data_IF_241923445427
#
_entry.id   IF_241923445427
#
_cell.length_a   1.000
_cell.length_b   1.000
_cell.length_c   1.000
_cell.angle_alpha   90.00
_cell.angle_beta   90.00
_cell.angle_gamma   90.00
#
_symmetry.space_group_name_H-M   'P 1'
#
loop_
_entity.id
_entity.type
_entity.pdbx_description
1 polymer ?
#
# COMPACT_ATOMS: atom_id res chain seq x y z
N UNK A 1 -37.10 10.53 11.04
CA UNK A 1 -35.68 10.07 11.58
C UNK A 1 -35.14 10.26 12.33
N UNK A 2 -34.70 9.44 13.66
CA UNK A 2 -34.13 9.70 14.58
C UNK A 2 -32.99 10.89 14.95
N UNK A 3 -33.13 11.50 15.46
CA UNK A 3 -31.41 12.82 15.67
C UNK A 3 -30.49 11.80 15.06
N UNK A 4 -29.91 11.23 15.94
CA UNK A 4 -28.57 10.25 16.00
C UNK A 4 -28.40 9.97 14.38
N UNK A 5 -29.74 9.38 13.94
CA UNK A 5 -29.34 8.54 12.49
C UNK A 5 -29.09 9.68 11.65
N UNK A 6 -29.54 10.91 11.44
CA UNK A 6 -29.17 12.21 10.74
C UNK A 6 -27.43 12.07 11.31
N UNK A 7 -27.32 12.56 12.49
CA UNK A 7 -25.73 12.70 13.18
C UNK A 7 -25.12 11.71 12.58
N UNK A 8 -25.32 9.92 12.23
CA UNK A 8 -24.73 9.18 11.88
C UNK A 8 -24.18 9.58 10.51
N UNK A 9 -25.34 9.78 9.66
CA UNK A 9 -25.17 9.95 8.35
C UNK A 9 -24.15 11.05 7.54
N UNK A 10 -24.22 12.18 9.03
CA UNK A 10 -23.49 13.33 8.54
C UNK A 10 -22.36 12.81 8.72
N UNK A 11 -21.81 12.40 10.05
CA UNK A 11 -20.35 11.61 10.26
C UNK A 11 -20.01 10.51 8.87
N UNK A 12 -20.95 9.69 8.79
CA UNK A 12 -20.33 9.03 7.27
C UNK A 12 -20.06 10.06 6.03
N UNK A 13 -20.36 11.41 6.02
CA UNK A 13 -19.86 12.80 5.43
C UNK A 13 -20.80 12.59 3.94
N UNK A 14 -22.24 12.05 4.43
CA UNK A 14 -23.34 12.20 3.26
C UNK A 14 -24.66 13.23 3.34
N UNK A 15 -23.61 14.07 3.73
CA UNK A 15 -25.06 15.11 3.61
C UNK A 15 -25.61 16.23 2.67
N UNK A 16 -25.54 15.91 1.56
CA UNK A 16 -25.61 16.03 0.37
C UNK A 16 -25.95 15.41 -0.73
N UNK A 17 -25.54 14.52 -0.95
CA UNK A 17 -25.46 13.17 -1.83
C UNK A 17 -25.05 11.48 -1.12
N UNK A 18 -26.25 11.18 -1.02
CA UNK A 18 -25.76 9.83 -0.24
C UNK A 18 -25.47 8.47 -1.28
N UNK A 19 -24.55 8.64 -1.60
CA UNK A 19 -23.60 6.85 -2.38
C UNK A 19 -24.34 6.29 -2.14
N UNK A 20 -24.97 5.21 -3.29
CA UNK A 20 -26.02 3.98 -3.28
C UNK A 20 -24.88 3.00 -1.92
N UNK A 21 -24.21 2.79 -2.09
CA UNK A 21 -23.88 2.34 -0.76
C UNK A 21 -23.97 2.05 0.06
N UNK A 22 -24.09 3.80 0.85
CA UNK A 22 -24.55 3.97 1.94
C UNK A 22 -26.19 4.42 2.29
N UNK A 23 -26.49 4.30 1.31
CA UNK A 23 -28.08 3.74 1.47
C UNK A 23 -28.30 2.46 2.12
N UNK A 24 -27.77 1.44 1.31
CA UNK A 24 -27.68 -0.21 1.56
C UNK A 24 -27.49 -0.19 3.28
N UNK A 25 -26.30 0.46 3.86
CA UNK A 25 -25.87 0.51 4.90
C UNK A 25 -26.59 1.16 6.18
N UNK A 26 -27.73 2.13 5.61
CA UNK A 26 -28.48 3.05 6.70
C UNK A 26 -29.59 2.29 6.38
N UNK A 27 -30.44 1.30 5.39
CA UNK A 27 -31.52 0.82 5.22
C UNK A 27 -30.92 -0.47 6.20
N UNK A 28 -30.12 -1.05 6.77
CA UNK A 28 -29.48 -2.32 7.08
C UNK A 28 -30.10 -1.68 8.71
N UNK A 29 -29.07 -0.79 9.17
CA UNK A 29 -29.07 0.09 10.40
C UNK A 29 -30.41 0.36 10.60
N UNK A 30 -31.48 0.77 9.60
CA UNK A 30 -33.08 0.98 10.08
C UNK A 30 -33.63 -0.16 10.47
N UNK A 31 -33.26 -1.24 9.62
CA UNK A 31 -33.91 -2.46 9.43
C UNK A 31 -33.69 -3.09 10.82
N UNK A 32 -32.69 -3.09 11.90
CA UNK A 32 -32.71 -3.86 12.81
C UNK A 32 -32.37 -2.64 13.76
N UNK A 33 -33.08 -1.70 13.78
CA UNK A 33 -33.62 -0.82 14.95
C UNK A 33 -32.01 -0.58 15.76
N UNK A 34 -30.94 -0.26 15.13
CA UNK A 34 -29.66 -0.18 15.40
C UNK A 34 -30.12 1.22 16.07
N UNK A 35 -29.48 1.51 17.43
CA UNK A 35 -29.88 2.94 17.90
C UNK A 35 -27.96 3.63 18.81
N UNK A 36 -28.53 4.76 19.10
CA UNK A 36 -27.20 5.56 19.31
C UNK A 36 -25.88 4.97 20.56
N UNK A 37 -26.66 4.00 21.41
CA UNK A 37 -26.17 2.94 22.18
C UNK A 37 -25.50 2.00 21.51
N UNK A 38 -26.48 1.64 20.70
CA UNK A 38 -25.53 -0.13 20.36
C UNK A 38 -24.78 0.38 19.58
N UNK A 39 -24.63 1.47 19.18
CA UNK A 39 -23.29 1.85 17.87
C UNK A 39 -22.37 2.06 18.43
N UNK A 40 -21.98 1.47 19.91
CA UNK A 40 -20.73 1.66 20.44
C UNK A 40 -20.25 0.24 20.97
N UNK A 41 -21.55 -0.52 20.63
CA UNK A 41 -21.00 -1.91 20.78
C UNK A 41 -20.97 -2.91 19.65
N UNK A 42 -20.91 -2.24 18.92
CA UNK A 42 -20.84 -2.54 17.13
C UNK A 42 -19.20 -3.34 16.91
N UNK A 43 -19.45 -4.95 16.60
CA UNK A 43 -18.20 -5.32 16.46
C UNK A 43 -17.71 -5.70 14.78
N UNK A 44 -16.75 -6.09 14.13
CA UNK A 44 -16.43 -6.17 12.72
C UNK A 44 -17.77 -7.34 12.01
N UNK A 45 -17.35 -8.53 13.46
CA UNK A 45 -18.52 -9.74 13.09
C UNK A 45 -19.87 -9.33 13.00
N UNK A 46 -20.37 -8.38 13.78
CA UNK A 46 -21.62 -7.99 13.86
C UNK A 46 -22.08 -7.32 12.35
N UNK A 47 -21.25 -6.40 12.36
CA UNK A 47 -21.54 -5.75 10.52
C UNK A 47 -21.50 -7.15 9.33
N UNK A 48 -20.41 -8.06 9.64
CA UNK A 48 -20.54 -8.73 8.78
C UNK A 48 -21.83 -9.78 8.86
N UNK A 49 -22.61 -10.40 10.00
CA UNK A 49 -23.70 -10.58 10.14
C UNK A 49 -24.92 -9.91 9.44
N UNK A 50 -24.70 -8.33 9.26
CA UNK A 50 -25.55 -7.46 8.55
C UNK A 50 -25.55 -7.36 7.34
N UNK A 51 -24.77 -8.53 6.74
CA UNK A 51 -24.49 -8.44 5.40
C UNK A 51 -23.73 -7.20 4.57
N UNK A 52 -23.27 -5.86 5.67
CA UNK A 52 -22.71 -4.63 5.77
C UNK A 52 -20.98 -5.42 4.25
N UNK A 53 -20.89 -4.81 3.46
CA UNK A 53 -19.60 -4.69 2.50
C UNK A 53 -18.71 -4.46 3.15
N UNK A 54 -17.50 -5.62 3.35
CA UNK A 54 -16.25 -5.40 4.13
C UNK A 54 -15.49 -3.85 3.75
N UNK A 55 -15.71 -3.21 2.32
CA UNK A 55 -15.10 -1.42 2.35
C UNK A 55 -15.80 -0.76 3.35
N UNK A 56 -17.61 -0.83 3.45
CA UNK A 56 -18.38 0.01 4.42
C UNK A 56 -18.07 -0.25 5.89
N UNK A 57 -17.78 -1.64 6.22
CA UNK A 57 -17.39 -1.96 8.10
C UNK A 57 -16.29 -1.24 8.13
N UNK A 58 -14.91 -1.68 7.42
CA UNK A 58 -13.96 -0.87 8.07
C UNK A 58 -14.10 0.82 8.23
N UNK A 59 -14.47 1.17 7.31
CA UNK A 59 -15.31 2.64 7.01
C UNK A 59 -16.03 3.01 8.52
N UNK A 60 -17.04 2.63 8.70
CA UNK A 60 -18.01 2.70 9.94
C UNK A 60 -16.99 2.59 11.16
N UNK A 61 -16.10 1.30 10.99
CA UNK A 61 -15.47 1.04 12.66
C UNK A 61 -14.63 2.27 12.92
N UNK A 62 -13.65 2.85 12.08
CA UNK A 62 -12.79 3.80 12.08
C UNK A 62 -13.44 5.03 12.14
N UNK A 63 -14.68 5.25 11.48
CA UNK A 63 -15.72 6.41 11.98
C UNK A 63 -16.60 6.52 13.75
N UNK A 64 -17.11 5.32 14.06
CA UNK A 64 -17.42 5.07 15.24
C UNK A 64 -16.35 5.29 16.51
N UNK A 65 -15.23 4.63 15.67
CA UNK A 65 -13.91 4.85 17.32
C UNK A 65 -13.54 6.18 17.03
N UNK A 66 -13.52 7.20 16.26
CA UNK A 66 -12.79 8.32 15.99
C UNK A 66 -14.12 9.52 16.84
N UNK A 67 -15.53 9.11 16.91
CA UNK A 67 -17.03 9.47 17.75
C UNK A 67 -16.69 9.22 19.47
N UNK A 68 -16.39 7.88 18.99
CA UNK A 68 -16.11 7.17 20.72
C UNK A 68 -14.98 8.33 21.42
N UNK A 69 -13.73 8.12 20.47
CA UNK A 69 -12.55 8.97 21.09
C UNK A 69 -12.66 10.60 21.53
N UNK A 70 -13.97 11.03 20.91
CA UNK A 70 -13.99 12.47 20.75
C UNK A 70 -15.28 12.85 21.93
N UNK A 71 -16.33 11.65 22.17
CA UNK A 71 -16.69 11.68 23.37
C UNK A 71 -16.24 11.68 24.85
N UNK A 72 -15.32 10.42 24.87
CA UNK A 72 -14.73 10.51 25.60
C UNK A 72 -13.80 12.09 26.32
N UNK A 73 -12.95 12.41 24.85
CA UNK A 73 -11.82 13.64 25.16
C UNK A 73 -13.35 14.77 25.65
N UNK A 74 -14.37 14.67 25.35
CA UNK A 74 -15.42 15.96 25.77
C UNK A 74 -16.40 15.40 26.97
N UNK A 75 -15.26 14.32 27.85
CA UNK A 75 -15.99 14.25 28.92
C UNK A 75 -17.75 13.13 28.68
N UNK A 76 -18.14 12.82 27.80
CA UNK A 76 -19.67 12.51 27.46
C UNK A 76 -19.73 10.94 27.92
N UNK A 77 -18.46 10.22 27.49
CA UNK A 77 -18.40 8.90 27.92
C UNK A 77 -17.20 8.60 29.18
N UNK A 78 -17.37 7.78 29.78
CA UNK A 78 -16.32 7.16 30.28
C UNK A 78 -15.91 6.11 30.27
N UNK A 79 -14.21 5.59 29.91
CA UNK A 79 -14.24 4.70 29.47
C UNK A 79 -14.17 3.10 29.81
N UNK A 80 -15.08 3.80 31.55
CA UNK A 80 -15.70 2.02 32.06
C UNK A 80 -17.04 2.24 31.45
N UNK A 81 -17.56 2.81 30.63
CA UNK A 81 -18.79 2.48 30.60
C UNK A 81 -18.65 1.70 29.19
N UNK A 82 -17.45 1.35 28.61
CA UNK A 82 -16.64 0.44 27.05
C UNK A 82 -16.46 -0.45 27.06
N UNK A 83 -17.44 -1.97 26.30
CA UNK A 83 -16.94 -2.86 26.25
C UNK A 83 -15.15 -3.11 26.27
N UNK A 84 -14.70 -4.48 26.78
CA UNK A 84 -13.14 -4.43 27.02
C UNK A 84 -12.70 -4.34 25.46
N UNK A 85 -12.98 -5.10 24.83
CA UNK A 85 -12.52 -5.23 23.48
C UNK A 85 -12.62 -3.57 23.01
N UNK A 86 -13.45 -2.49 23.08
CA UNK A 86 -13.09 -1.05 22.66
C UNK A 86 -12.45 -0.31 23.62
N UNK A 87 -12.02 -0.82 25.05
CA UNK A 87 -10.81 -0.13 26.01
C UNK A 87 -9.37 -0.22 25.70
N UNK A 88 -9.14 -1.48 24.92
CA UNK A 88 -7.68 -1.06 23.77
C UNK A 88 -7.36 0.09 23.35
N UNK A 89 -8.31 0.98 22.37
CA UNK A 89 -8.28 1.45 21.54
C UNK A 89 -7.93 3.30 22.14
N UNK A 90 -8.54 3.57 23.48
CA UNK A 90 -8.52 4.50 24.36
C UNK A 90 -7.67 4.78 25.13
N UNK A 91 -6.58 4.02 25.72
CA UNK A 91 -5.66 4.00 26.25
C UNK A 91 -4.03 4.25 25.33
N UNK A 92 -4.21 4.16 23.98
CA UNK A 92 -3.18 4.34 23.26
C UNK A 92 -2.12 5.65 23.16
N UNK A 93 -2.70 6.71 24.18
CA UNK A 93 -2.49 8.09 24.29
C UNK A 93 -1.81 8.53 25.84
N UNK A 94 -1.78 7.76 26.59
CA UNK A 94 -0.44 8.61 27.59
C UNK A 94 0.56 6.83 27.82
N UNK A 95 1.44 7.04 27.45
CA UNK A 95 2.93 6.39 27.92
C UNK A 95 3.25 6.37 29.01
N UNK A 96 3.18 5.54 29.97
CA UNK A 96 3.86 5.79 31.54
C UNK A 96 5.29 5.90 31.17
N UNK A 97 5.89 7.10 32.40
CA UNK A 97 7.02 7.33 32.42
C UNK A 97 7.78 6.58 33.47
N UNK A 98 8.60 5.52 33.24
CA UNK A 98 9.45 4.66 33.85
C UNK A 98 10.71 5.56 34.40
N UNK A 99 10.94 6.03 35.70
CA UNK A 99 12.01 6.80 35.99
C UNK A 99 12.68 5.68 36.21
N UNK A 100 13.80 5.84 35.60
CA UNK A 100 15.28 4.73 35.97
C UNK A 100 16.43 5.01 36.90
N UNK A 101 15.91 4.38 38.26
CA UNK A 101 16.86 4.15 39.57
C UNK A 101 18.40 3.90 39.14
N UNK A 102 18.98 4.58 38.91
CA UNK A 102 20.67 3.97 38.94
C UNK A 102 21.05 3.24 39.78
N UNK A 103 21.55 1.53 40.31
CA UNK A 103 22.58 1.26 40.84
C UNK A 103 21.92 -0.10 40.81
N UNK A 104 23.01 -0.88 40.05
CA UNK A 104 23.54 -2.10 40.35
C UNK A 104 24.68 -2.72 39.77
N UNK A 105 26.17 -2.25 40.14
CA UNK A 105 26.89 -3.44 39.65
C UNK A 105 26.52 -4.97 39.69
N UNK A 106 27.17 -5.97 38.80
CA UNK A 106 27.79 -6.90 38.68
C UNK A 106 27.92 -7.16 37.27
N UNK A 107 29.18 -7.97 37.46
CA UNK A 107 29.98 -8.97 36.98
C UNK A 107 29.65 -10.21 35.99
N UNK A 108 30.41 -9.81 34.85
CA UNK A 108 30.14 -10.86 33.47
C UNK A 108 31.17 -12.23 34.57
N UNK A 109 30.64 -13.42 34.31
CA UNK A 109 31.50 -15.00 34.08
C UNK A 109 30.74 -15.36 32.93
N UNK A 110 31.37 -15.99 32.01
CA UNK A 110 31.59 -17.30 30.93
C UNK A 110 31.41 -18.27 31.05
N UNK A 111 31.03 -19.25 29.97
CA UNK A 111 30.80 -20.83 29.93
C UNK A 111 30.14 -21.61 31.06
N UNK A 112 29.25 -22.34 29.80
CA UNK A 112 29.20 -23.52 29.57
C UNK A 112 28.25 -24.12 28.81
N UNK A 113 28.42 -25.58 27.81
CA UNK A 113 27.40 -25.91 27.08
C UNK A 113 27.20 -27.36 28.09
N UNK A 114 25.85 -27.01 27.62
CA UNK A 114 25.09 -28.85 28.27
C UNK A 114 24.11 -28.65 27.08
N UNK A 115 24.33 -30.42 26.19
CA UNK A 115 23.67 -30.93 25.53
C UNK A 115 22.90 -31.73 26.38
N UNK A 116 21.36 -31.60 25.83
CA UNK A 116 21.03 -32.42 26.23
C UNK A 116 19.76 -33.22 24.91
N UNK A 117 19.72 -34.68 25.21
CA UNK A 117 19.29 -35.41 24.13
C UNK A 117 17.66 -35.43 24.45
N UNK A 118 17.25 -36.17 22.70
CA UNK A 118 15.93 -36.66 22.91
C UNK A 118 14.79 -37.47 23.98
N UNK A 119 13.27 -37.28 23.87
CA UNK A 119 12.49 -38.54 23.94
C UNK A 119 11.44 -38.49 23.44
N UNK A 120 11.41 -40.14 22.97
CA UNK A 120 10.21 -39.95 22.26
C UNK A 120 8.98 -40.28 22.99
N UNK A 121 8.18 -40.32 22.70
CA UNK A 121 6.94 -41.23 23.11
C UNK A 121 5.42 -41.30 22.08
N UNK A 122 5.53 -42.41 22.03
CA UNK A 122 4.10 -42.79 21.36
C UNK A 122 2.99 -42.75 22.06
N UNK A 123 1.95 -42.50 21.80
CA UNK A 123 0.67 -43.39 22.29
C UNK A 123 -0.37 -43.02 21.13
N UNK A 124 -0.74 -43.98 20.69
CA UNK A 124 -2.19 -44.48 19.94
C UNK A 124 -3.41 -43.87 20.90
N UNK A 125 -3.97 -43.72 20.73
CA UNK A 125 -5.58 -44.36 21.56
C UNK A 125 -6.54 -43.28 20.85
N UNK A 126 -7.95 -45.07 20.45
CA UNK A 126 -8.75 -45.05 19.75
C UNK A 126 -10.14 -44.41 19.45
N UNK A 127 -10.87 -43.89 18.27
CA UNK A 127 -12.47 -43.81 18.18
C UNK A 127 -13.37 -43.20 19.22
N UNK A 128 -14.39 -42.16 19.14
CA UNK A 128 -15.53 -42.13 18.81
C UNK A 128 -16.24 -41.31 18.46
N UNK A 129 -17.22 -40.92 17.39
CA UNK A 129 -17.92 -39.84 16.80
C UNK A 129 -19.13 -40.47 17.59
N UNK A 130 -20.27 -39.05 17.56
CA UNK A 130 -21.19 -39.12 17.60
C UNK A 130 -22.21 -38.66 16.67
N UNK A 131 -23.28 -39.26 16.34
CA UNK A 131 -24.55 -38.91 14.89
C UNK A 131 -25.25 -37.83 15.52
N UNK A 132 -25.71 -37.15 14.54
CA UNK A 132 -27.05 -36.23 14.65
C UNK A 132 -28.02 -36.66 13.80
N UNK A 133 -29.22 -36.63 13.74
CA UNK A 133 -30.44 -36.93 13.07
C UNK A 133 -30.80 -35.80 11.87
N UNK A 134 -30.67 -36.20 10.48
CA UNK A 134 -31.48 -35.84 9.36
C UNK A 134 -32.78 -35.25 9.60
N UNK A 135 -33.41 -34.04 8.83
CA UNK A 135 -34.28 -33.33 8.87
C UNK A 135 -34.53 -32.86 7.29
N UNK A 136 -35.83 -33.28 7.29
CA UNK A 136 -36.19 -33.79 5.79
C UNK A 136 -36.29 -32.50 4.78
N UNK A 137 -36.24 -33.21 3.47
CA UNK A 137 -36.66 -32.37 2.24
C UNK A 137 -37.82 -31.50 2.52
N UNK A 138 -37.94 -30.47 1.58
CA UNK A 138 -39.27 -29.82 1.14
C UNK A 138 -38.71 -29.73 -0.46
N UNK A 139 -39.69 -29.68 -1.09
CA UNK A 139 -39.82 -30.06 -2.60
C UNK A 139 -41.00 -28.69 -2.44
N UNK A 140 -40.58 -27.47 -3.21
CA UNK A 140 -41.52 -26.18 -3.49
C UNK A 140 -40.97 -25.87 -5.10
N UNK A 141 -41.65 -26.13 -5.79
CA UNK A 141 -41.87 -26.07 -7.07
C UNK A 141 -42.24 -24.33 -7.28
N UNK A 142 -41.64 -23.93 -7.61
CA UNK A 142 -41.73 -22.07 -8.63
C UNK A 142 -40.92 -21.98 -9.81
N UNK A 143 -41.62 -21.45 -11.13
CA UNK A 143 -41.65 -21.29 -12.10
C UNK A 143 -40.70 -19.76 -11.93
N UNK A 144 -40.16 -19.32 -13.54
CA UNK A 144 -39.84 -18.49 -13.69
C UNK A 144 -39.32 -17.14 -13.23
N UNK A 145 -38.21 -16.99 -13.33
CA UNK A 145 -37.26 -15.77 -13.81
C UNK A 145 -36.02 -15.92 -13.79
N UNK A 146 -35.38 -15.66 -15.22
CA UNK A 146 -33.80 -16.12 -15.36
C UNK A 146 -33.44 -15.03 -14.94
N UNK A 147 -32.66 -15.81 -13.83
CA UNK A 147 -31.36 -15.42 -12.95
C UNK A 147 -29.70 -15.50 -13.86
N UNK A 148 -29.14 -14.43 -13.30
CA UNK A 148 -27.27 -14.46 -14.45
C UNK A 148 -27.44 -15.65 -13.19
N UNK A 149 -26.76 -16.56 -13.99
CA UNK A 149 -26.16 -17.53 -12.77
C UNK A 149 -24.36 -17.02 -12.42
N UNK A 150 -24.53 -16.66 -11.33
CA UNK A 150 -23.25 -16.23 -10.48
C UNK A 150 -22.62 -17.69 -11.25
N UNK A 151 -21.07 -17.71 -11.96
CA UNK A 151 -20.10 -18.38 -12.23
C UNK A 151 -18.82 -18.45 -11.32
N UNK A 152 -19.84 -18.80 -9.95
CA UNK A 152 -18.81 -19.73 -9.23
C UNK A 152 -18.29 -21.36 -9.90
N UNK A 153 -17.18 -20.63 -10.34
CA UNK A 153 -16.44 -22.16 -10.64
C UNK A 153 -15.68 -22.97 -9.93
N UNK A 154 -16.69 -23.36 -8.74
CA UNK A 154 -16.45 -24.64 -7.90
C UNK A 154 -15.66 -25.53 -8.44
N UNK A 155 -14.10 -25.50 -8.88
CA UNK A 155 -13.80 -26.64 -9.03
C UNK A 155 -13.80 -27.68 -7.92
N UNK A 156 -14.49 -28.93 -8.17
CA UNK A 156 -14.55 -30.04 -6.55
C UNK A 156 -12.74 -30.25 -6.22
N UNK A 157 -12.50 -30.41 -5.01
CA UNK A 157 -11.46 -30.85 -4.31
C UNK A 157 -11.18 -32.35 -5.38
N UNK A 158 -11.85 -32.83 -5.99
CA UNK A 158 -11.84 -33.94 -6.71
C UNK A 158 -11.02 -33.74 -8.26
N UNK A 159 -10.93 -32.54 -9.07
CA UNK A 159 -10.29 -32.21 -9.92
C UNK A 159 -8.83 -32.23 -9.70
N UNK A 160 -8.00 -31.48 -7.93
CA UNK A 160 -6.72 -31.83 -7.94
C UNK A 160 -6.44 -32.53 -8.41
N UNK A 161 -6.75 -33.62 -7.92
CA UNK A 161 -6.07 -35.30 -8.04
C UNK A 161 -5.53 -35.30 -10.07
N UNK A 162 -6.33 -34.95 -10.84
CA UNK A 162 -6.06 -34.84 -12.36
C UNK A 162 -5.03 -34.05 -12.60
N UNK A 163 -4.47 -33.07 -11.66
CA UNK A 163 -3.58 -31.64 -11.97
C UNK A 163 -2.01 -32.59 -13.02
N UNK A 164 -1.71 -32.06 -14.02
CA UNK A 164 -0.07 -32.39 -14.59
C UNK A 164 0.38 -32.28 -13.60
N UNK A 165 1.79 -33.58 -13.55
CA UNK A 165 3.11 -32.80 -12.18
C UNK A 165 3.55 -31.19 -12.65
N UNK A 166 3.60 -30.54 -13.51
CA UNK A 166 4.27 -29.35 -13.42
C UNK A 166 2.96 -28.64 -12.22
N UNK A 167 1.64 -28.75 -13.13
CA UNK A 167 0.73 -28.04 -11.97
C UNK A 167 0.79 -28.27 -10.33
N UNK A 168 0.91 -29.79 -10.16
CA UNK A 168 1.22 -29.68 -8.59
C UNK A 168 2.58 -28.85 -8.20
N UNK A 169 3.44 -29.39 -8.40
CA UNK A 169 5.10 -28.50 -8.32
C UNK A 169 4.15 -27.05 -8.16
N UNK A 170 3.90 -26.06 -9.92
CA UNK A 170 3.53 -25.05 -9.32
C UNK A 170 2.13 -24.29 -8.10
N UNK A 171 1.46 -25.09 -7.96
CA UNK A 171 0.76 -25.01 -6.34
C UNK A 171 1.15 -25.12 -5.44
N UNK A 172 2.38 -25.85 -5.21
CA UNK A 172 3.40 -26.52 -4.16
C UNK A 172 3.81 -24.97 -3.90
N UNK A 173 4.59 -24.16 -4.84
CA UNK A 173 5.34 -23.30 -4.82
C UNK A 173 4.72 -22.11 -4.29
N UNK A 174 3.41 -21.57 -4.80
CA UNK A 174 2.36 -21.09 -4.74
C UNK A 174 2.03 -20.68 -3.14
N UNK A 175 1.52 -22.38 -2.58
CA UNK A 175 1.11 -22.23 -1.49
C UNK A 175 1.89 -21.94 -0.34
N UNK A 176 3.50 -22.15 -0.53
CA UNK A 176 4.55 -21.39 0.35
C UNK A 176 4.44 -20.51 0.02
N UNK A 177 4.23 -19.47 -0.57
CA UNK A 177 3.81 -18.20 -0.46
C UNK A 177 2.68 -17.76 0.32
N UNK A 178 1.38 -18.30 -0.27
CA UNK A 178 0.31 -18.25 1.05
C UNK A 178 0.47 -18.16 2.12
N UNK A 179 0.93 -19.70 2.44
CA UNK A 179 1.23 -19.51 3.81
C UNK A 179 2.03 -18.84 5.15
N UNK A 180 2.78 -17.67 3.71
CA UNK A 180 3.64 -16.66 4.68
C UNK A 180 3.02 -15.63 5.45
N UNK A 181 1.82 -15.44 4.18
CA UNK A 181 0.77 -13.98 4.69
C UNK A 181 -0.31 -14.20 5.35
N UNK A 182 -0.73 -15.51 5.18
CA UNK A 182 -2.34 -16.03 5.03
C UNK A 182 -2.27 -17.00 6.17
N UNK A 183 -1.63 -17.03 7.06
CA UNK A 183 -1.24 -17.64 8.43
C UNK A 183 -2.50 -18.27 8.87
N UNK A 184 -3.46 -17.00 8.99
CA UNK A 184 -4.80 -17.24 9.82
C UNK A 184 -5.79 -17.59 8.49
N UNK A 185 -5.93 -17.80 7.31
CA UNK A 185 -7.31 -17.96 6.29
C UNK A 185 -7.05 -19.62 6.72
N UNK A 186 -8.47 -20.60 6.63
CA UNK A 186 -8.66 -21.94 6.67
C UNK A 186 -7.87 -22.61 5.14
N UNK A 187 -7.42 -23.81 5.29
CA UNK A 187 -6.75 -24.45 4.41
C UNK A 187 -7.60 -24.65 2.83
N UNK A 188 -8.71 -24.63 3.14
CA UNK A 188 -9.72 -24.33 1.81
C UNK A 188 -9.67 -22.92 1.27
N UNK A 189 -9.74 -21.96 2.41
CA UNK A 189 -9.46 -20.50 1.47
C UNK A 189 -8.29 -20.41 1.10
N UNK A 190 -7.38 -21.01 1.15
CA UNK A 190 -5.82 -20.83 0.98
C UNK A 190 -5.58 -21.35 -0.58
N UNK A 191 -5.96 -22.66 -0.57
CA UNK A 191 -6.43 -23.52 -1.68
C UNK A 191 -6.97 -22.69 -2.84
N UNK A 192 -8.09 -22.17 -2.73
CA UNK A 192 -8.97 -21.50 -3.44
C UNK A 192 -8.31 -19.87 -4.16
N UNK A 193 -7.37 -19.31 -3.18
CA UNK A 193 -6.36 -18.58 -3.49
C UNK A 193 -5.54 -18.85 -4.45
N UNK A 194 -4.55 -19.83 -3.67
CA UNK A 194 -3.77 -20.67 -4.84
C UNK A 194 -4.43 -20.89 -5.89
N UNK A 195 -5.11 -21.43 -6.20
CA UNK A 195 -5.96 -21.68 -7.75
C UNK A 195 -6.17 -20.29 -8.29
N UNK A 196 -6.54 -19.51 -7.70
CA UNK A 196 -7.05 -17.88 -8.53
C UNK A 196 -5.70 -17.50 -9.22
N UNK A 197 -4.38 -17.56 -8.08
CA UNK A 197 -3.07 -17.20 -8.37
C UNK A 197 -2.39 -18.13 -9.56
N UNK A 198 -2.59 -19.04 -10.07
CA UNK A 198 -1.38 -20.08 -10.98
C UNK A 198 -2.80 -20.71 -12.13
N UNK A 199 -3.95 -20.04 -12.50
CA UNK A 199 -4.64 -21.09 -13.55
C UNK A 199 -4.92 -19.47 -14.23
N UNK A 200 -5.15 -19.48 -15.26
CA UNK A 200 -4.86 -18.46 -16.19
C UNK A 200 -6.36 -17.58 -15.79
N UNK A 201 -7.38 -18.79 -16.41
CA UNK A 201 -8.65 -18.41 -16.65
C UNK A 201 -9.38 -17.43 -15.20
N UNK A 202 -8.74 -18.40 -14.53
CA UNK A 202 -9.31 -17.79 -12.74
C UNK A 202 -8.73 -16.92 -12.21
N UNK A 203 -7.75 -16.58 -12.68
CA UNK A 203 -6.65 -14.95 -12.83
C UNK A 203 -7.25 -13.99 -13.39
N UNK A 204 -7.39 -14.38 -14.55
CA UNK A 204 -7.96 -13.26 -15.34
C UNK A 204 -9.44 -13.09 -14.80
N UNK A 205 -10.56 -13.83 -14.70
CA UNK A 205 -11.60 -14.08 -14.04
C UNK A 205 -11.77 -13.06 -12.46
N UNK A 206 -10.89 -13.33 -11.59
CA UNK A 206 -11.09 -12.78 -10.11
C UNK A 206 -10.02 -11.31 -10.11
N UNK A 207 -8.97 -11.06 -10.63
CA UNK A 207 -8.51 -9.97 -10.40
C UNK A 207 -8.84 -8.89 -12.02
N UNK A 208 -8.67 -9.23 -13.07
CA UNK A 208 -8.77 -8.26 -14.36
C UNK A 208 -9.92 -8.00 -15.08
N UNK A 209 -11.04 -8.87 -14.61
CA UNK A 209 -12.58 -8.92 -15.43
C UNK A 209 -13.67 -8.52 -14.48
N UNK A 210 -13.61 -7.95 -12.88
CA UNK A 210 -14.05 -7.38 -12.18
C UNK A 210 -14.34 -6.34 -12.84
N UNK A 211 -14.16 -5.41 -13.65
CA UNK A 211 -14.51 -4.06 -14.04
C UNK A 211 -16.17 -4.79 -14.86
N UNK A 212 -17.52 -4.02 -14.30
CA UNK A 212 -18.28 -4.44 -15.27
C UNK A 212 -18.19 -3.52 -16.51
N UNK A 213 -18.52 -4.38 -17.55
CA UNK A 213 -18.74 -3.77 -18.95
C UNK A 213 -19.36 -2.32 -18.95
N UNK A 214 -20.35 -2.33 -18.44
CA UNK A 214 -20.81 -0.55 -18.19
C UNK A 214 -19.62 -0.08 -17.43
N UNK A 215 -19.07 -0.04 -16.27
CA UNK A 215 -17.85 1.15 -15.95
C UNK A 215 -16.88 1.36 -17.25
N UNK A 216 -17.03 0.20 -18.06
CA UNK A 216 -16.12 0.65 -19.48
C UNK A 216 -16.87 1.62 -20.32
N UNK A 217 -17.97 1.46 -19.96
CA UNK A 217 -18.94 2.52 -21.60
C UNK A 217 -19.98 3.64 -21.31
N UNK A 218 -19.85 3.65 -19.83
CA UNK A 218 -20.86 5.39 -19.29
C UNK A 218 -20.33 6.59 -19.44
N UNK A 219 -19.17 6.69 -20.38
CA UNK A 219 -18.85 8.28 -20.71
C UNK A 219 -18.87 8.24 -21.96
N UNK A 220 -19.86 8.54 -22.68
CA UNK A 220 -20.42 8.36 -24.29
C UNK A 220 -19.67 9.93 -24.81
N UNK A 221 -18.86 11.02 -23.92
CA UNK A 221 -18.22 12.04 -24.72
C UNK A 221 -16.84 11.88 -24.72
N UNK A 222 -16.12 10.56 -24.94
CA UNK A 222 -14.90 10.72 -25.20
C UNK A 222 -14.55 9.82 -26.33
N UNK A 223 -14.00 10.47 -27.13
CA UNK A 223 -13.23 9.95 -28.54
C UNK A 223 -12.37 8.89 -28.03
N UNK A 224 -13.04 7.38 -28.64
CA UNK A 224 -12.02 6.89 -29.28
C UNK A 224 -10.80 5.96 -28.92
N UNK A 225 -9.89 6.17 -27.73
CA UNK A 225 -8.83 4.61 -28.10
C UNK A 225 -9.39 4.07 -26.79
N UNK A 226 -9.04 2.42 -27.33
CA UNK A 226 -9.01 1.46 -26.53
C UNK A 226 -7.88 1.32 -25.81
N UNK A 227 -7.32 2.18 -25.75
CA UNK A 227 -5.70 2.04 -25.49
C UNK A 227 -5.31 1.88 -23.72
N UNK A 228 -4.64 0.98 -23.61
CA UNK A 228 -4.08 0.27 -22.43
C UNK A 228 -2.80 1.31 -22.18
N UNK A 229 -3.06 2.26 -20.89
CA UNK A 229 -2.38 2.83 -20.12
C UNK A 229 -1.56 2.54 -19.93
N UNK A 230 -0.20 2.48 -20.34
CA UNK A 230 1.15 1.63 -19.52
C UNK A 230 2.08 2.94 -18.73
N UNK A 231 1.89 2.84 -17.22
CA UNK A 231 2.25 3.79 -16.14
C UNK A 231 3.46 2.85 -15.05
N UNK A 232 4.31 3.71 -14.83
CA UNK A 232 5.09 3.39 -13.95
C UNK A 232 4.75 4.93 -12.99
N UNK A 233 4.60 4.29 -11.44
CA UNK A 233 4.38 5.46 -10.55
C UNK A 233 5.25 5.25 -9.53
N UNK A 234 6.20 5.83 -8.70
CA UNK A 234 6.92 5.80 -7.57
C UNK A 234 5.99 6.31 -6.57
N UNK A 235 6.01 4.89 -5.03
CA UNK A 235 5.38 5.30 -4.07
C UNK A 235 6.56 5.73 -2.76
N UNK A 236 5.71 6.46 -1.72
CA UNK A 236 6.26 6.21 -0.74
C UNK A 236 5.51 5.13 0.16
N UNK A 237 6.41 4.11 0.46
CA UNK A 237 5.70 3.21 1.49
C UNK A 237 5.12 3.57 2.81
N UNK A 238 4.37 3.81 2.98
CA UNK A 238 3.46 3.99 4.24
C UNK A 238 4.13 2.79 5.50
N UNK A 239 3.82 3.47 6.84
CA UNK A 239 4.90 3.32 8.09
C UNK A 239 4.87 2.19 8.45
N UNK A 240 3.77 1.29 7.97
CA UNK A 240 3.58 0.12 8.51
C UNK A 240 4.15 -0.83 7.31
N UNK A 241 4.00 -0.39 6.10
CA UNK A 241 5.23 -1.22 5.02
C UNK A 241 6.48 -0.81 5.32
N UNK A 242 6.94 0.05 6.19
CA UNK A 242 8.32 0.66 5.86
C UNK A 242 8.92 -0.43 7.07
N UNK A 243 7.76 -0.77 8.26
CA UNK A 243 7.75 -0.98 9.55
C UNK A 243 8.37 -2.51 9.24
N UNK A 244 7.67 -3.27 8.17
CA UNK A 244 7.58 -4.22 8.09
C UNK A 244 9.07 -5.00 7.17
N UNK A 245 9.27 -3.73 6.08
CA UNK A 245 10.65 -4.23 5.44
C UNK A 245 11.27 -3.85 6.06
N UNK A 246 11.98 -2.81 7.20
CA UNK A 246 12.82 -2.80 8.86
C UNK A 246 12.95 -3.95 9.22
N UNK A 247 12.12 -4.92 9.68
CA UNK A 247 12.45 -5.80 10.79
C UNK A 247 12.90 -6.92 9.41
N UNK A 248 12.68 -6.71 8.55
CA UNK A 248 12.79 -7.91 7.92
C UNK A 248 14.45 -7.82 7.17
N UNK A 249 15.20 -6.72 7.01
CA UNK A 249 16.26 -6.44 6.75
C UNK A 249 17.26 -5.90 7.79
N UNK A 250 16.73 -5.95 8.96
CA UNK A 250 17.44 -5.86 10.42
C UNK A 250 18.19 -4.09 10.27
N UNK A 251 17.39 -2.89 9.49
CA UNK A 251 17.53 -1.79 9.29
C UNK A 251 16.76 -0.94 10.06
N UNK A 252 16.87 0.73 9.65
CA UNK A 252 16.15 1.61 10.40
C UNK A 252 15.94 2.49 9.29
N UNK A 253 15.63 2.63 8.33
CA UNK A 253 14.95 3.00 6.92
C UNK A 253 13.78 4.08 7.43
N UNK A 254 13.91 5.51 7.63
CA UNK A 254 13.33 6.28 7.84
C UNK A 254 11.97 6.32 7.04
N UNK A 255 12.13 6.43 5.44
CA UNK A 255 11.44 6.32 4.43
C UNK A 255 11.87 4.92 3.25
N UNK A 256 10.90 4.85 2.94
CA UNK A 256 11.16 3.66 1.72
C UNK A 256 10.36 4.12 0.20
N UNK A 257 11.30 4.27 -0.58
CA UNK A 257 10.22 4.41 -1.92
C UNK A 257 10.49 3.13 -3.01
N UNK A 258 9.08 3.02 -3.24
CA UNK A 258 9.11 1.60 -4.40
C UNK A 258 8.41 2.08 -5.38
N UNK A 259 8.69 1.53 -6.50
CA UNK A 259 7.98 2.07 -8.16
C UNK A 259 6.54 0.80 -7.86
N UNK A 260 5.58 0.90 -8.61
CA UNK A 260 4.64 0.57 -9.25
C UNK A 260 3.98 1.02 -10.48
N UNK A 261 3.48 -0.12 -11.05
CA UNK A 261 2.76 -0.62 -12.81
C UNK A 261 1.15 0.04 -12.41
N UNK A 262 1.37 0.41 -13.10
CA UNK A 262 -0.23 1.09 -14.04
C UNK A 262 -0.41 0.41 -15.35
N UNK A 263 -1.29 -0.86 -15.39
CA UNK A 263 -1.70 -1.52 -16.85
C UNK A 263 -3.39 -0.92 -16.94
N UNK A 264 -3.69 0.08 -18.04
CA UNK A 264 -4.93 0.11 -18.22
C UNK A 264 -5.20 0.29 -16.59
N UNK A 265 -6.84 0.28 -16.58
CA UNK A 265 -7.49 0.04 -14.95
C UNK A 265 -7.16 -0.17 -14.01
N UNK A 266 -5.89 -1.32 -14.07
CA UNK A 266 -5.04 -1.76 -13.05
C UNK A 266 -4.06 -1.57 -12.00
N UNK A 267 -3.62 -1.52 -10.94
CA UNK A 267 -2.36 -1.57 -10.32
C UNK A 267 -1.91 -2.49 -9.96
N UNK A 268 -0.79 -2.81 -10.30
CA UNK A 268 0.00 -4.28 -9.76
C UNK A 268 0.19 -3.84 -8.13
N UNK A 269 -0.74 -4.61 -7.39
CA UNK A 269 0.20 -4.64 -6.00
C UNK A 269 1.20 -6.06 -5.54
N UNK A 270 2.07 -5.44 -4.54
CA UNK A 270 2.72 -6.49 -4.84
C UNK A 270 2.99 -6.86 -3.08
N UNK A 271 2.90 -8.29 -2.62
CA UNK A 271 2.71 -8.04 -1.17
C UNK A 271 4.39 -8.62 -0.49
N UNK A 272 4.13 -8.83 0.76
CA UNK A 272 5.75 -9.41 1.68
C UNK A 272 6.10 -10.30 0.87
N UNK A 273 5.19 -11.64 0.00
CA UNK A 273 5.32 -12.55 -0.20
C UNK A 273 6.04 -12.87 -1.18
N UNK A 274 5.94 -11.97 -1.94
CA UNK A 274 5.87 -11.68 -3.78
C UNK A 274 5.00 -12.45 -4.63
N UNK A 275 4.08 -11.94 -4.25
CA UNK A 275 2.65 -12.28 -4.88
C UNK A 275 2.53 -11.19 -5.38
N UNK A 276 1.88 -11.15 -6.94
CA UNK A 276 1.13 -10.35 -7.80
C UNK A 276 -0.17 -10.03 -7.78
N UNK A 277 -0.77 -9.28 -7.65
CA UNK A 277 -2.38 -9.34 -7.65
C UNK A 277 -2.57 -7.52 -8.01
N UNK A 278 -3.34 -7.65 -9.12
CA UNK A 278 -3.87 -6.32 -9.62
C UNK A 278 -4.97 -6.48 -9.26
N UNK A 279 -5.46 -5.04 -8.55
CA UNK A 279 -6.17 -4.14 -8.26
C UNK A 279 -6.67 -2.96 -9.15
N UNK A 280 -7.94 -3.09 -9.46
CA UNK A 280 -8.46 -1.73 -10.01
C UNK A 280 -8.23 -0.18 -9.12
N UNK A 281 -7.97 0.38 -10.12
CA UNK A 281 -7.67 1.40 -9.98
C UNK A 281 -8.38 2.37 -8.53
N UNK A 282 -10.21 2.16 -9.36
CA UNK A 282 -11.25 2.75 -8.54
C UNK A 282 -11.04 2.31 -6.92
N UNK A 283 -10.25 1.29 -7.02
CA UNK A 283 -10.60 1.04 -5.18
C UNK A 283 -9.37 1.25 -4.57
N UNK A 284 -8.02 2.04 -4.79
CA UNK A 284 -7.18 2.26 -4.53
C UNK A 284 -6.76 3.72 -4.62
N UNK A 285 -6.89 4.52 -5.57
CA UNK A 285 -6.88 6.14 -6.22
C UNK A 285 -6.96 7.01 -5.01
N UNK A 286 -7.43 6.84 -3.92
CA UNK A 286 -7.12 8.03 -2.82
C UNK A 286 -5.94 7.38 -2.21
N UNK A 287 -5.50 6.68 -2.63
CA UNK A 287 -4.33 5.57 -1.74
C UNK A 287 -2.73 6.05 -2.05
N UNK A 288 -3.24 5.58 -4.00
CA UNK A 288 -1.89 6.09 -4.83
C UNK A 288 -2.07 7.89 -5.03
N UNK A 289 -3.24 8.32 -4.74
CA UNK A 289 -2.78 9.49 -4.94
C UNK A 289 -2.29 10.67 -3.84
N UNK A 290 -2.65 9.77 -2.59
CA UNK A 290 -1.58 10.01 -0.86
C UNK A 290 -0.08 9.87 -1.02
N UNK A 291 0.08 8.68 -1.77
CA UNK A 291 1.68 7.99 -1.16
C UNK A 291 2.22 8.52 -2.59
N UNK A 292 1.77 8.67 -4.00
CA UNK A 292 2.72 9.34 -4.72
C UNK A 292 2.98 10.05 -4.87
N UNK A 293 4.79 9.74 -5.43
CA UNK A 293 5.91 10.57 -5.70
C UNK A 293 5.76 11.50 -6.84
N UNK A 294 5.81 10.64 -7.82
CA UNK A 294 5.49 10.94 -9.56
C UNK A 294 5.17 10.12 -10.35
N UNK A 295 4.91 10.31 -11.38
CA UNK A 295 4.54 9.33 -12.35
C UNK A 295 5.08 9.67 -13.93
N UNK A 296 5.34 8.15 -14.28
CA UNK A 296 5.87 8.37 -15.93
C UNK A 296 5.04 7.58 -16.56
N UNK A 297 4.50 8.57 -17.87
CA UNK A 297 3.79 8.24 -18.86
C UNK A 297 4.85 7.33 -19.70
N UNK A 298 4.27 5.79 -20.17
CA UNK A 298 5.30 4.92 -20.75
C UNK A 298 4.75 5.47 -21.93
N UNK A 299 3.40 4.52 -22.42
CA UNK A 299 2.57 4.78 -23.60
C UNK A 299 1.59 4.13 -23.64
N UNK A 300 0.60 4.49 -24.54
CA UNK A 300 -0.89 3.78 -25.04
C UNK A 300 -0.91 2.98 -26.20
N UNK A 301 -0.83 1.46 -25.45
CA UNK A 301 -0.71 0.36 -26.51
C UNK A 301 -2.24 -0.09 -27.02
N UNK A 302 -2.54 -0.26 -28.20
CA UNK A 302 -4.24 -1.35 -28.53
C UNK A 302 -3.35 -2.50 -29.00
N UNK A 303 -3.23 -3.48 -27.76
CA UNK A 303 -2.75 -4.88 -28.16
C UNK A 303 -3.90 -5.62 -26.80
N UNK A 304 -4.98 -6.26 -27.82
CA UNK A 304 -5.88 -7.14 -27.25
C UNK A 304 -5.11 -8.35 -26.21
N UNK A 305 -4.01 -8.83 -26.49
CA UNK A 305 -3.44 -9.84 -25.98
C UNK A 305 -2.67 -8.86 -24.43
N UNK A 306 -2.74 -7.84 -24.19
CA UNK A 306 -1.70 -7.47 -23.16
C UNK A 306 -2.10 -8.02 -22.07
N UNK A 307 -3.23 -8.38 -21.99
CA UNK A 307 -4.23 -9.18 -20.65
C UNK A 307 -3.67 -10.16 -20.30
N UNK A 308 -3.12 -11.27 -21.22
CA UNK A 308 -2.77 -12.73 -21.27
C UNK A 308 -1.60 -12.23 -21.15
N UNK A 309 -0.68 -11.40 -21.66
CA UNK A 309 0.42 -10.98 -21.47
C UNK A 309 0.93 -11.10 -19.85
N UNK A 310 -0.19 -9.74 -19.64
CA UNK A 310 0.19 -9.60 -17.89
C UNK A 310 -0.08 -10.69 -16.90
N UNK A 311 -1.20 -11.76 -17.16
CA UNK A 311 -1.46 -12.87 -16.28
C UNK A 311 -0.75 -14.03 -16.43
N UNK A 312 -0.03 -14.00 -17.68
CA UNK A 312 1.07 -15.03 -18.09
C UNK A 312 2.27 -14.68 -16.99
N UNK A 313 2.53 -13.20 -17.03
CA UNK A 313 3.66 -13.03 -16.00
C UNK A 313 3.28 -12.58 -14.69
N UNK A 314 2.39 -12.25 -14.14
CA UNK A 314 1.80 -12.14 -12.86
C UNK A 314 1.86 -13.54 -12.26
N UNK A 315 1.32 -15.01 -12.82
CA UNK A 315 1.36 -16.09 -12.67
C UNK A 315 2.41 -16.56 -12.29
N UNK A 316 3.95 -16.17 -13.49
CA UNK A 316 4.78 -16.60 -13.43
C UNK A 316 5.80 -16.41 -12.24
N UNK A 317 5.36 -14.96 -11.75
CA UNK A 317 5.76 -14.80 -10.39
C UNK A 317 5.31 -15.00 -9.49
N UNK A 318 4.11 -14.98 -9.06
CA UNK A 318 3.27 -15.94 -8.25
C UNK A 318 4.02 -17.56 -8.15
N UNK A 319 3.90 -17.82 -9.09
CA UNK A 319 4.61 -19.80 -8.90
C UNK A 319 6.55 -19.84 -8.51
N UNK A 320 7.06 -19.10 -9.27
CA UNK A 320 8.40 -19.10 -8.97
C UNK A 320 10.03 -18.05 -8.96
N UNK A 321 9.56 -16.99 -8.87
CA UNK A 321 10.30 -15.66 -8.77
C UNK A 321 10.16 -15.04 -7.27
N UNK A 322 11.14 -14.77 -6.83
CA UNK A 322 11.36 -13.89 -5.95
C UNK A 322 10.86 -12.51 -6.00
N UNK A 323 10.82 -11.58 -4.54
CA UNK A 323 10.70 -10.33 -4.60
C UNK A 323 11.70 -9.62 -5.64
N UNK A 324 11.05 -8.77 -6.73
CA UNK A 324 11.91 -7.88 -7.01
C UNK A 324 11.11 -6.93 -7.90
N UNK A 325 10.62 -6.28 -7.72
CA UNK A 325 9.52 -5.04 -8.31
C UNK A 325 10.08 -4.92 -9.46
N UNK A 326 11.07 -4.05 -9.43
CA UNK A 326 11.25 -3.63 -10.67
C UNK A 326 11.86 -4.56 -11.73
N UNK A 327 12.02 -5.88 -11.54
CA UNK A 327 12.10 -6.47 -12.50
C UNK A 327 11.09 -7.27 -12.88
N UNK A 328 9.98 -7.05 -12.68
CA UNK A 328 8.86 -7.39 -12.81
C UNK A 328 8.38 -6.23 -14.06
N UNK A 329 8.08 -5.01 -13.88
CA UNK A 329 8.36 -3.87 -14.37
C UNK A 329 8.93 -4.72 -15.84
N UNK A 330 10.50 -3.87 -15.75
CA UNK A 330 11.22 -4.12 -16.73
C UNK A 330 11.03 -5.71 -17.84
N UNK A 331 10.52 -6.75 -17.20
CA UNK A 331 10.18 -7.65 -17.45
C UNK A 331 8.74 -7.41 -18.41
N UNK A 332 8.07 -6.89 -17.39
CA UNK A 332 6.67 -6.88 -18.33
C UNK A 332 6.96 -6.28 -19.50
N UNK A 333 7.70 -4.74 -19.33
CA UNK A 333 8.14 -3.24 -20.44
C UNK A 333 8.73 -4.30 -21.36
N UNK A 334 9.95 -5.18 -21.59
CA UNK A 334 10.01 -6.28 -22.46
C UNK A 334 9.08 -7.03 -23.46
N UNK A 335 8.34 -8.07 -22.37
CA UNK A 335 7.45 -8.94 -23.25
C UNK A 335 6.13 -7.90 -23.61
N UNK A 336 6.35 -6.63 -23.63
CA UNK A 336 4.67 -6.15 -24.49
C UNK A 336 5.39 -5.28 -25.08
N UNK A 337 7.13 -5.68 -25.43
CA UNK A 337 8.14 -4.77 -26.74
C UNK A 337 7.84 -3.15 -26.38
N UNK A 338 7.76 -2.82 -24.97
CA UNK A 338 7.88 -1.27 -24.50
C UNK A 338 8.96 -0.57 -23.79
N UNK A 339 10.04 -1.25 -23.96
CA UNK A 339 11.42 -1.44 -22.77
C UNK A 339 12.14 -0.16 -23.42
N UNK A 340 12.16 -0.15 -24.78
CA UNK A 340 12.23 1.02 -25.45
C UNK A 340 11.91 2.58 -25.25
N UNK A 341 11.10 2.92 -24.67
CA UNK A 341 10.13 3.94 -24.71
C UNK A 341 10.19 4.43 -23.18
N UNK A 342 10.53 3.33 -22.45
CA UNK A 342 10.98 3.57 -20.94
C UNK A 342 12.59 4.37 -20.66
N UNK A 343 12.55 3.24 -21.27
CA UNK A 343 14.41 3.64 -21.86
C UNK A 343 14.68 5.78 -22.38
N UNK A 344 14.07 5.50 -23.35
CA UNK A 344 13.93 6.85 -24.40
C UNK A 344 13.38 8.05 -23.22
N UNK A 345 12.49 7.81 -22.28
CA UNK A 345 12.36 8.22 -21.20
C UNK A 345 12.71 8.59 -20.16
N UNK A 346 13.87 7.61 -20.05
CA UNK A 346 14.62 7.82 -18.59
C UNK A 346 16.39 8.19 -19.38
N UNK A 347 16.39 8.43 -20.44
CA UNK A 347 17.39 9.27 -21.21
C UNK A 347 17.20 10.96 -20.78
N UNK A 348 18.49 11.44 -20.88
CA UNK A 348 18.62 12.91 -20.24
C UNK A 348 17.85 13.00 -18.98
N UNK A 349 17.27 12.53 -18.24
CA UNK A 349 16.94 12.47 -16.88
C UNK A 349 17.96 11.77 -15.76
N UNK A 350 19.39 12.38 -15.89
CA UNK A 350 20.36 11.48 -15.28
C UNK A 350 19.82 11.12 -13.10
N UNK A 351 19.17 11.85 -12.72
CA UNK A 351 18.86 11.37 -11.46
C UNK A 351 17.72 10.36 -11.03
N UNK A 352 16.27 10.48 -12.24
CA UNK A 352 15.53 10.01 -12.47
C UNK A 352 16.23 8.40 -12.99
N UNK A 353 17.14 8.42 -13.52
CA UNK A 353 17.64 6.69 -13.88
C UNK A 353 18.59 6.51 -12.75
N UNK A 354 19.14 7.15 -12.24
CA UNK A 354 20.06 6.55 -10.97
C UNK A 354 19.21 6.17 -10.14
N UNK A 355 17.70 6.55 -9.71
CA UNK A 355 16.78 6.44 -8.90
C UNK A 355 16.17 4.68 -9.28
N UNK A 356 16.10 4.83 -10.74
CA UNK A 356 15.21 3.02 -10.96
C UNK A 356 16.25 2.17 -10.93
N UNK A 357 18.15 2.62 -11.21
CA UNK A 357 19.05 1.66 -11.11
C UNK A 357 19.45 1.21 -9.61
N UNK A 358 19.23 2.05 -8.53
CA UNK A 358 18.97 1.34 -7.47
C UNK A 358 17.92 1.10 -6.91
N UNK A 359 16.86 1.35 -7.32
CA UNK A 359 15.59 0.60 -7.42
C UNK A 359 15.60 -1.00 -8.01
N UNK A 360 16.68 -1.22 -8.98
CA UNK A 360 16.84 -2.23 -9.67
C UNK A 360 17.77 -3.30 -9.09
N UNK A 361 18.58 -2.69 -8.33
CA UNK A 361 19.81 -3.28 -7.36
C UNK A 361 19.11 -3.66 -6.03
N UNK A 362 18.59 -2.80 -5.28
CA UNK A 362 18.32 -2.85 -3.79
C UNK A 362 16.40 -3.19 -3.56
N UNK A 363 15.39 -2.94 -4.84
CA UNK A 363 14.23 -3.33 -4.93
C UNK A 363 13.46 -2.55 -3.87
N UNK A 364 14.17 -1.70 -3.61
CA UNK A 364 13.49 -0.41 -2.28
C UNK A 364 15.27 0.70 -2.23
N UNK A 365 14.41 1.52 -1.86
CA UNK A 365 15.35 2.81 -1.66
C UNK A 365 15.31 3.80 -0.12
N UNK A 366 16.46 3.55 0.96
CA UNK A 366 16.65 3.83 1.57
C UNK A 366 16.54 5.33 2.47
N UNK A 367 17.60 5.34 1.72
CA UNK A 367 18.35 6.83 1.72
C UNK A 367 18.05 7.47 0.82
N UNK A 368 17.43 9.16 1.28
CA UNK A 368 17.58 9.78 -0.35
C UNK A 368 18.89 10.30 -0.32
N UNK A 369 19.76 9.93 -1.21
CA UNK A 369 20.87 10.36 -1.93
C UNK A 369 20.43 10.75 -3.09
N UNK A 370 20.48 11.94 -3.65
CA UNK A 370 20.51 12.52 -4.75
C UNK A 370 21.66 12.64 -5.28
N UNK A 371 21.41 12.15 -6.83
CA UNK A 371 22.26 11.87 -7.67
C UNK A 371 22.38 13.87 -8.35
N UNK A 372 23.99 14.52 -8.43
CA UNK A 372 24.04 15.63 -8.70
C UNK A 372 24.53 15.17 -9.87
N UNK A 373 23.86 16.51 -11.33
CA UNK A 373 24.53 16.99 -12.17
C UNK A 373 26.16 17.21 -11.92
N UNK A 374 26.76 17.40 -13.22
CA UNK A 374 28.13 18.45 -12.32
C UNK A 374 27.97 20.42 -12.86
N UNK A 375 26.42 19.92 -14.02
CA UNK A 375 26.43 21.60 -13.77
C UNK A 375 25.85 21.85 -12.59
N UNK A 376 24.75 21.32 -12.17
CA UNK A 376 24.65 21.69 -10.43
C UNK A 376 25.57 21.82 -9.39
N UNK A 377 26.57 20.75 -9.19
CA UNK A 377 28.02 21.39 -8.66
C UNK A 377 28.69 22.89 -8.50
N UNK A 378 28.94 22.49 -9.86
CA UNK A 378 29.37 23.82 -10.40
C UNK A 378 28.66 25.06 -9.88
N UNK A 379 27.21 25.29 -10.48
CA UNK A 379 26.63 26.36 -9.67
C UNK A 379 26.68 26.36 -8.52
N UNK A 380 26.28 25.25 -7.33
CA UNK A 380 26.68 25.23 -6.47
C UNK A 380 28.06 25.93 -5.78
N UNK A 381 29.34 25.01 -6.15
CA UNK A 381 30.38 25.69 -5.36
C UNK A 381 30.92 27.08 -5.91
N UNK A 382 30.34 27.88 -7.08
CA UNK A 382 30.11 28.83 -7.62
C UNK A 382 29.51 29.97 -7.05
N UNK A 383 28.18 29.66 -6.43
CA UNK A 383 27.47 30.44 -6.17
C UNK A 383 27.52 31.37 -4.89
N UNK A 384 27.89 32.35 -4.79
CA UNK A 384 27.85 33.48 -4.03
C UNK A 384 26.96 33.45 -2.53
N UNK A 385 25.71 33.48 -2.94
CA UNK A 385 24.80 33.44 -1.94
C UNK A 385 24.69 31.64 -0.94
N UNK A 386 25.23 30.52 -1.50
CA UNK A 386 25.58 29.12 -1.01
C UNK A 386 26.39 29.54 0.05
N UNK A 387 26.10 28.81 1.10
CA UNK A 387 27.22 28.39 2.56
C UNK A 387 27.94 28.05 2.57
N UNK A 388 29.06 27.75 3.28
CA UNK A 388 30.05 27.39 3.49
C UNK A 388 29.98 25.77 3.80
N UNK A 389 29.13 25.47 4.66
CA UNK A 389 28.45 24.03 4.62
C UNK A 389 28.09 23.49 3.74
N UNK A 390 27.01 23.81 2.75
CA UNK A 390 26.43 23.03 1.21
C UNK A 390 27.84 23.00 0.38
N UNK A 391 28.06 24.06 0.00
CA UNK A 391 29.94 24.27 -1.23
C UNK A 391 30.87 22.97 -0.44
N UNK A 392 31.31 22.69 1.30
CA UNK A 392 31.83 21.87 1.64
C UNK A 392 31.48 20.30 1.40
N UNK A 393 30.20 20.04 1.76
CA UNK A 393 29.38 18.53 1.43
C UNK A 393 29.13 18.25 -0.21
N UNK A 394 29.54 19.38 -0.50
CA UNK A 394 29.67 18.90 -2.77
C UNK A 394 31.19 19.08 -2.82
N UNK A 395 31.76 19.49 -1.98
CA UNK A 395 33.17 19.61 -2.68
C UNK A 395 34.02 18.28 -2.30
N UNK A 396 33.64 17.59 -0.86
CA UNK A 396 34.18 16.47 -0.57
C UNK A 396 34.12 15.19 -0.63
N UNK A 397 32.85 14.93 -2.15
CA UNK A 397 32.08 14.36 -2.40
C UNK A 397 33.23 13.95 -4.27
N UNK A 398 33.55 12.88 -4.24
CA UNK A 398 34.88 12.30 -5.78
C UNK A 398 33.86 13.21 -6.68
N UNK A 399 34.35 13.31 -8.10
CA UNK A 399 33.60 13.63 -9.17
C UNK A 399 32.81 12.84 -9.96
N UNK A 400 33.27 11.45 -9.82
CA UNK A 400 32.98 10.41 -9.97
C UNK A 400 31.61 10.22 -8.94
N UNK A 401 31.69 10.56 -8.17
CA UNK A 401 30.46 10.07 -7.25
C UNK A 401 29.72 10.73 -6.81
N UNK A 402 28.57 11.53 -7.66
CA UNK A 402 27.69 12.26 -7.66
C UNK A 402 26.58 12.13 -6.66
N UNK A 403 26.59 11.90 -5.78
CA UNK A 403 25.73 11.70 -4.78
C UNK A 403 25.86 12.24 -3.78
N UNK A 404 24.75 12.93 -3.48
CA UNK A 404 24.60 13.64 -1.86
C UNK A 404 23.74 13.28 -0.96
N UNK A 405 23.46 13.62 0.36
CA UNK A 405 23.06 13.09 1.31
C UNK A 405 22.61 14.26 2.05
N UNK A 406 21.37 14.28 2.52
CA UNK A 406 21.61 15.93 3.21
C UNK A 406 21.06 15.66 4.59
N UNK A 407 21.48 16.05 5.98
CA UNK A 407 21.48 16.06 6.96
C UNK A 407 20.62 16.65 7.64
N UNK A 408 20.06 17.75 7.34
CA UNK A 408 19.39 19.18 7.53
C UNK A 408 18.27 19.43 6.32
N UNK A 409 17.03 19.86 6.64
CA UNK A 409 16.02 20.49 5.62
C UNK A 409 16.66 21.71 5.01
N UNK A 410 17.48 22.76 5.97
CA UNK A 410 17.95 24.05 5.43
C UNK A 410 18.89 23.96 4.77
N UNK A 411 19.63 22.68 4.72
CA UNK A 411 21.03 22.16 3.72
C UNK A 411 20.20 22.17 2.19
N UNK A 412 18.84 21.37 2.26
CA UNK A 412 18.29 21.00 1.12
C UNK A 412 17.44 22.26 0.36
N UNK A 413 16.96 22.84 1.66
CA UNK A 413 16.10 24.29 0.79
C UNK A 413 17.75 24.93 0.01
N UNK A 414 18.30 25.35 0.62
CA UNK A 414 19.62 26.26 0.15
C UNK A 414 20.29 24.97 -1.22
N UNK A 415 20.10 24.02 -0.95
CA UNK A 415 20.41 23.68 -2.50
C UNK A 415 19.43 24.02 -3.46
N UNK A 416 18.29 23.54 -3.58
CA UNK A 416 17.33 23.74 -4.14
C UNK A 416 17.24 25.35 -4.99
N UNK A 417 17.51 26.71 -3.58
CA UNK A 417 17.57 27.82 -3.61
C UNK A 417 18.43 27.71 -4.69
N UNK A 418 19.82 27.33 -4.35
CA UNK A 418 20.54 28.05 -5.29
C UNK A 418 20.70 27.55 -6.72
N UNK A 419 20.29 26.25 -7.01
CA UNK A 419 20.06 25.99 -8.35
C UNK A 419 19.09 27.02 -8.80
N UNK A 420 17.96 27.71 -8.28
CA UNK A 420 17.14 28.57 -9.05
C UNK A 420 17.45 29.51 -9.33
N UNK A 421 18.32 30.02 -8.55
CA UNK A 421 19.30 31.36 -8.18
C UNK A 421 19.97 31.44 -9.67
N UNK A 422 20.97 30.29 -10.00
CA UNK A 422 21.87 30.14 -10.92
C UNK A 422 21.14 30.02 -12.50
N UNK A 423 20.13 29.30 -12.39
CA UNK A 423 19.25 28.92 -13.52
C UNK A 423 17.59 28.71 -12.70
N UNK A 424 16.98 29.81 -12.97
CA UNK A 424 15.59 29.72 -12.55
C UNK A 424 14.64 29.33 -13.91
N UNK A 425 15.11 28.33 -14.91
CA UNK A 425 14.52 27.96 -15.83
C UNK A 425 14.93 26.29 -16.00
N UNK A 426 15.84 26.06 -14.45
CA UNK A 426 16.03 24.41 -14.40
C UNK A 426 14.99 23.65 -13.93
N UNK A 427 14.23 23.66 -13.44
CA UNK A 427 13.20 23.10 -13.17
C UNK A 427 12.13 23.38 -13.74
N UNK A 428 11.66 24.30 -14.64
CA UNK A 428 11.00 24.56 -15.47
C UNK A 428 10.80 23.35 -16.65
N UNK A 429 12.01 23.37 -17.44
CA UNK A 429 12.53 22.35 -18.49
C UNK A 429 12.08 20.82 -18.13
N UNK A 430 11.63 20.15 -19.06
CA UNK A 430 11.17 18.64 -18.83
C UNK A 430 12.06 17.80 -17.98
N UNK A 431 13.27 17.84 -18.19
CA UNK A 431 14.48 16.89 -17.31
C UNK A 431 14.23 17.61 -15.81
N UNK A 432 14.65 19.01 -15.18
CA UNK A 432 14.83 19.67 -13.95
C UNK A 432 13.12 19.44 -13.51
N UNK A 433 12.31 19.15 -14.32
CA UNK A 433 10.55 19.18 -13.81
C UNK A 433 10.68 18.10 -12.47
N UNK A 434 10.60 16.67 -13.17
CA UNK A 434 10.50 15.42 -12.47
C UNK A 434 11.50 15.42 -11.88
N UNK A 435 13.15 15.76 -11.47
CA UNK A 435 13.39 16.17 -10.78
C UNK A 435 13.23 16.84 -9.53
N UNK A 436 12.05 18.22 -9.96
CA UNK A 436 11.46 18.97 -8.84
C UNK A 436 10.63 18.52 -8.14
N UNK A 437 9.60 17.41 -8.94
CA UNK A 437 8.43 16.72 -8.19
C UNK A 437 8.99 16.33 -7.19
N UNK A 438 9.97 14.91 -7.30
CA UNK A 438 10.67 14.37 -6.58
C UNK A 438 11.04 14.94 -5.37
N UNK A 439 11.75 16.25 -5.35
CA UNK A 439 12.89 17.25 -4.19
C UNK A 439 11.38 17.83 -3.63
N UNK A 440 10.33 18.05 -4.27
CA UNK A 440 8.86 18.31 -3.18
C UNK A 440 8.73 17.57 -2.69
N UNK A 441 8.46 16.09 -3.00
CA UNK A 441 7.67 15.11 -2.08
C UNK A 441 8.86 14.66 -1.00
N UNK A 442 9.93 15.10 -1.35
CA UNK A 442 11.03 14.87 -0.43
C UNK A 442 10.84 15.99 0.93
N UNK A 443 11.16 16.98 0.64
CA UNK A 443 10.29 18.27 1.31
C UNK A 443 9.22 17.46 2.44
N UNK A 444 8.24 17.27 1.62
CA UNK A 444 7.23 16.90 2.55
C UNK A 444 7.35 15.65 3.38
N UNK A 445 8.37 15.10 2.95
CA UNK A 445 8.41 13.96 4.06
C UNK A 445 9.79 14.12 4.91
N UNK A 446 10.80 15.35 4.80
CA UNK A 446 11.16 15.82 5.70
C UNK A 446 10.51 16.40 6.96
N UNK A 447 9.31 17.25 6.78
CA UNK A 447 8.19 18.20 7.48
C UNK A 447 7.86 16.84 8.41
N UNK A 448 7.45 15.40 7.52
CA UNK A 448 6.52 14.56 8.44
C UNK A 448 7.36 14.13 9.67
N UNK A 449 8.53 13.69 9.40
CA UNK A 449 9.57 13.06 10.40
C UNK A 449 9.53 14.36 11.31
N UNK A 450 10.16 15.29 11.37
CA UNK A 450 10.70 16.44 12.14
C UNK A 450 9.07 16.89 13.12
N UNK A 451 7.87 16.74 12.71
CA UNK A 451 6.71 17.04 13.15
C UNK A 451 6.60 15.31 13.98
N UNK A 452 7.18 14.24 13.86
CA UNK A 452 7.14 12.97 14.43
C UNK A 452 8.17 13.39 15.87
N UNK A 453 9.85 14.36 15.89
CA UNK A 453 10.59 13.71 16.69
C UNK A 453 10.01 15.21 17.29
N UNK A 454 9.39 16.40 16.90
CA UNK A 454 9.06 17.80 17.98
C UNK A 454 7.34 17.19 18.55
N UNK A 455 7.48 16.48 19.76
CA UNK A 455 6.04 16.29 20.49
C UNK A 455 5.89 17.21 21.12
N UNK A 456 6.96 18.52 21.68
CA UNK A 456 6.84 19.42 22.10
C UNK A 456 6.94 20.75 21.29
N UNK A 457 5.81 21.41 21.10
CA UNK A 457 6.04 23.10 20.19
C UNK A 457 6.45 22.64 18.92
N UNK A 458 5.60 22.71 18.07
CA UNK A 458 5.74 23.06 16.50
C UNK A 458 5.60 24.66 16.43
N UNK A 459 6.27 25.37 16.83
CA UNK A 459 5.83 26.93 16.50
C UNK A 459 6.51 27.28 15.95
N UNK A 460 7.82 27.13 15.94
CA UNK A 460 8.92 28.02 15.52
C UNK A 460 9.91 27.99 14.68
N UNK A 461 9.66 26.70 13.39
CA UNK A 461 10.58 26.59 12.71
C UNK A 461 9.65 27.07 11.09
N UNK A 462 10.08 28.31 11.44
CA UNK A 462 9.56 29.02 10.21
C UNK A 462 9.85 28.70 8.85
N UNK A 463 8.56 28.47 8.21
CA UNK A 463 8.45 27.91 6.73
C UNK A 463 8.81 28.90 5.76
N UNK A 464 9.55 30.17 5.77
CA UNK A 464 9.54 31.76 5.27
C UNK A 464 10.17 31.34 3.57
N UNK A 465 11.51 30.67 3.51
CA UNK A 465 12.07 30.34 2.88
C UNK A 465 11.89 29.01 1.69
N UNK A 466 10.98 27.96 2.19
CA UNK A 466 10.96 26.64 1.23
C UNK A 466 10.40 27.04 -0.05
N UNK A 467 11.93 26.37 -0.78
CA UNK A 467 11.61 26.52 -2.10
C UNK A 467 9.94 25.78 -3.40
N UNK A 468 9.61 25.21 -2.37
CA UNK A 468 8.57 24.15 -2.80
C UNK A 468 6.78 24.64 -2.31
N UNK A 469 7.30 25.99 -1.27
CA UNK A 469 5.63 26.58 -0.64
C UNK A 469 5.51 27.86 -1.83
N UNK A 470 6.23 28.20 -2.22
CA UNK A 470 6.11 29.18 -3.13
C UNK A 470 5.38 29.52 -3.93
N UNK A 471 5.32 28.61 -4.82
CA UNK A 471 4.01 28.21 -6.12
C UNK A 471 2.70 28.06 -6.19
N UNK A 472 2.36 27.84 -4.61
CA UNK A 472 0.68 28.36 -3.88
C UNK A 472 0.21 29.50 -4.86
N UNK A 473 1.08 30.58 -4.41
CA UNK A 473 1.15 32.21 -4.84
C UNK A 473 1.14 31.87 -6.23
N UNK A 474 1.79 31.54 -7.07
CA UNK A 474 1.81 31.61 -8.22
C UNK A 474 0.68 31.09 -9.38
N UNK A 475 -0.09 30.77 -8.63
CA UNK A 475 -1.13 29.81 -9.41
C UNK A 475 -2.48 30.49 -9.11
N UNK A 476 -2.67 31.21 -8.48
CA UNK A 476 -3.76 32.76 -8.65
C UNK A 476 -3.35 34.39 -9.49
#
# INVERSE_FOLDING_TARGET
>A
MPRWLLSFIDLMGASSNLKPRWIAVIDVITKHQLNGELLLFITEDYLKLLQIPFGAIQSILIKLRNLVQTQIDQQILKPSDLPPENIFYACESQSPSISLCTNCDVKVMTDSAITFDSCQTNSSIDSSQPTLPAVPSYSGKTQGLEENEDYTCELATDEICQLSTLHKDHRQRCMKKIDKIAKILPSEEKEILCQNLIFPDRFMNNYLNRLPPSSLQSSKTQTDSSDCKIKIIVIEMNEIQTQRYNKRVGTSANFLFHSALIVGPWYMEWNDSSLVIPRPLTQIDSIIHDLQVFTLDICAIQDQKILDKLVTLCMSYNISKHYHFQHFIEQFLEFIEVKSEFDKLLQGHDFINFFFEQLRQQGVIRDVSLFMSASIREYILNSNSCSHELKELVSTQPYSETIISFHSHVLFDEYVNTILEQDASYFLLNHGKLEFEFLKKFDDMFWRHATKLTSSNPSSHVKMNCPFHQDEDFKK
#
